data_IF_649244438075
#
_entry.id   IF_649244438075
#
_cell.length_a   1.000
_cell.length_b   1.000
_cell.length_c   1.000
_cell.angle_alpha   90.00
_cell.angle_beta   90.00
_cell.angle_gamma   90.00
#
_symmetry.space_group_name_H-M   'P 1'
#
loop_
_entity.id
_entity.type
_entity.pdbx_description
1 polymer ?
#
# COMPACT_ATOMS: atom_id res chain seq x y z
N UNK A 1 5.21 -4.27 24.91
CA UNK A 1 6.20 -4.95 24.15
C UNK A 1 6.18 -5.58 22.57
N UNK A 2 4.97 -5.56 22.30
CA UNK A 2 4.46 -5.80 21.09
C UNK A 2 5.10 -4.93 19.77
N UNK A 3 4.74 -3.83 20.09
CA UNK A 3 5.17 -2.54 19.15
C UNK A 3 6.77 -2.83 18.79
N UNK A 4 8.04 -3.01 19.46
CA UNK A 4 8.84 -3.35 19.02
C UNK A 4 9.59 -4.30 17.99
N UNK A 5 8.79 -5.56 18.74
CA UNK A 5 9.16 -7.07 18.04
C UNK A 5 8.49 -6.50 16.30
N UNK A 6 7.34 -5.80 16.12
CA UNK A 6 6.83 -5.74 14.58
C UNK A 6 7.72 -5.08 14.53
N UNK A 7 7.93 -3.74 14.77
CA UNK A 7 9.68 -2.99 14.08
C UNK A 7 10.71 -3.49 13.69
N UNK A 8 11.30 -4.75 14.66
CA UNK A 8 12.74 -4.88 14.26
C UNK A 8 12.37 -6.38 12.98
N UNK A 9 11.28 -6.89 13.15
CA UNK A 9 11.42 -8.27 12.11
C UNK A 9 11.03 -7.03 10.89
N UNK A 10 10.52 -6.08 10.61
CA UNK A 10 10.14 -5.12 9.57
C UNK A 10 11.37 -4.51 9.41
N UNK A 11 12.32 -4.24 9.97
CA UNK A 11 13.92 -3.50 9.76
C UNK A 11 14.77 -4.97 9.59
N UNK A 12 14.33 -5.70 10.07
CA UNK A 12 15.21 -6.60 9.59
C UNK A 12 14.68 -7.31 8.07
N UNK A 13 13.96 -7.76 7.76
CA UNK A 13 13.69 -7.60 6.28
C UNK A 13 13.28 -6.58 5.49
N UNK A 14 13.44 -5.30 5.72
CA UNK A 14 14.14 -4.04 5.49
C UNK A 14 15.56 -4.41 5.03
N UNK A 15 16.45 -4.75 6.01
CA UNK A 15 18.22 -5.10 5.76
C UNK A 15 18.37 -5.94 5.03
N UNK A 16 17.16 -7.16 5.08
CA UNK A 16 17.86 -8.82 4.33
C UNK A 16 17.24 -8.46 2.93
N UNK A 17 17.11 -7.46 2.01
CA UNK A 17 16.35 -6.87 0.90
C UNK A 17 14.86 -7.77 0.34
N UNK A 18 14.14 -8.05 1.57
CA UNK A 18 12.85 -8.52 1.33
C UNK A 18 11.76 -7.22 1.65
N UNK A 19 12.27 -6.50 1.71
CA UNK A 19 11.48 -5.52 1.71
C UNK A 19 11.87 -4.00 1.09
N UNK A 20 11.26 -3.66 0.37
CA UNK A 20 11.68 -2.50 -0.78
C UNK A 20 11.88 -1.36 0.03
N UNK A 21 10.60 -1.05 0.58
CA UNK A 21 10.19 0.37 1.61
C UNK A 21 10.10 0.08 3.04
N UNK A 22 9.81 0.97 3.59
CA UNK A 22 9.78 0.78 5.37
C UNK A 22 9.40 2.52 5.95
N UNK A 23 8.07 2.00 6.94
CA UNK A 23 7.78 3.52 7.16
C UNK A 23 8.35 2.88 8.94
N UNK A 24 8.80 3.65 9.18
CA UNK A 24 8.88 3.49 11.01
C UNK A 24 8.70 4.55 11.61
N UNK A 25 7.64 4.09 12.45
CA UNK A 25 7.42 5.57 13.35
C UNK A 25 8.43 5.08 15.06
N UNK A 26 9.06 6.52 15.14
CA UNK A 26 10.33 6.77 16.03
C UNK A 26 9.15 7.04 17.32
N UNK A 27 9.93 6.46 18.64
CA UNK A 27 9.01 7.10 19.65
C UNK A 27 9.85 8.63 20.07
N UNK A 28 9.02 9.82 20.26
CA UNK A 28 9.31 10.86 20.48
C UNK A 28 10.53 11.63 21.48
N UNK A 29 10.66 10.11 22.21
CA UNK A 29 11.78 10.23 23.58
C UNK A 29 13.22 10.07 23.30
N UNK A 30 14.06 10.24 23.95
CA UNK A 30 15.38 10.03 23.80
C UNK A 30 16.33 8.77 22.75
N UNK A 31 15.58 7.69 22.94
CA UNK A 31 16.06 6.33 22.16
C UNK A 31 15.60 6.43 20.53
N UNK A 32 14.12 7.96 20.13
CA UNK A 32 13.98 7.51 19.04
C UNK A 32 14.61 8.64 18.32
N UNK A 33 14.72 9.95 19.02
CA UNK A 33 16.12 10.75 18.29
C UNK A 33 17.54 9.97 18.08
N UNK A 34 18.19 9.17 18.91
CA UNK A 34 19.21 8.53 18.94
C UNK A 34 18.36 7.44 17.67
N UNK A 35 17.82 6.96 17.42
CA UNK A 35 17.78 5.72 16.24
C UNK A 35 17.35 7.14 15.16
N UNK A 36 16.57 7.59 15.27
CA UNK A 36 16.65 8.92 13.90
C UNK A 36 18.30 9.35 13.12
N UNK A 37 19.38 9.66 14.13
CA UNK A 37 19.97 10.11 14.15
C UNK A 37 21.49 8.97 13.39
N UNK A 38 20.50 7.41 13.79
CA UNK A 38 21.72 6.93 13.31
C UNK A 38 21.00 6.43 11.92
N UNK A 39 19.82 6.25 11.96
CA UNK A 39 18.74 6.33 10.17
C UNK A 39 19.54 6.99 9.08
N UNK A 40 19.71 9.07 10.10
CA UNK A 40 19.93 9.88 9.22
C UNK A 40 21.50 9.54 8.51
N UNK A 41 22.66 8.95 9.34
CA UNK A 41 23.95 8.75 9.01
C UNK A 41 24.38 7.69 7.93
N UNK A 42 23.00 6.86 7.80
CA UNK A 42 23.40 5.62 6.75
C UNK A 42 21.97 5.65 6.29
N UNK A 43 21.39 6.41 5.91
CA UNK A 43 20.47 6.15 4.91
C UNK A 43 20.08 7.38 4.38
N UNK A 44 20.44 8.57 4.70
CA UNK A 44 20.29 9.65 4.26
C UNK A 44 19.35 10.15 3.01
N UNK A 45 20.31 9.46 2.04
CA UNK A 45 19.40 9.76 0.49
C UNK A 45 18.69 8.89 0.27
N UNK A 46 17.84 7.93 1.42
CA UNK A 46 17.29 6.83 1.14
C UNK A 46 16.00 7.32 2.49
N UNK A 47 15.78 8.10 3.20
CA UNK A 47 15.31 8.51 3.88
C UNK A 47 14.53 9.85 3.73
N UNK A 48 12.99 9.50 3.89
CA UNK A 48 12.54 10.62 4.07
C UNK A 48 11.68 11.40 5.51
N UNK A 49 12.00 11.72 5.75
CA UNK A 49 11.17 12.78 7.36
C UNK A 49 10.15 12.79 7.61
N UNK A 50 9.05 12.22 7.68
CA UNK A 50 7.73 12.59 7.73
C UNK A 50 7.33 13.51 9.29
N UNK A 51 6.46 14.73 8.62
CA UNK A 51 6.05 15.29 9.61
C UNK A 51 4.69 15.02 9.97
N UNK A 52 4.61 14.41 11.13
CA UNK A 52 3.23 14.34 11.67
C UNK A 52 2.40 14.58 12.79
N UNK A 53 1.31 15.39 12.05
CA UNK A 53 0.55 16.75 13.20
C UNK A 53 0.38 15.71 14.51
N UNK A 54 0.56 15.69 15.76
CA UNK A 54 -0.16 15.50 16.94
C UNK A 54 -1.24 16.07 17.12
N UNK A 55 -1.89 14.97 18.34
CA UNK A 55 -3.12 15.69 18.72
C UNK A 55 -3.48 17.39 19.15
N UNK A 56 -2.21 18.31 19.56
CA UNK A 56 -2.02 19.30 19.76
C UNK A 56 -1.46 20.55 18.36
N UNK A 57 -1.81 19.88 17.49
CA UNK A 57 -1.53 19.97 15.68
C UNK A 57 0.14 20.75 15.95
N UNK A 58 0.64 20.37 16.82
CA UNK A 58 2.66 20.50 16.49
C UNK A 58 3.07 19.61 15.78
N UNK A 59 3.78 19.59 14.60
CA UNK A 59 4.64 18.63 13.95
C UNK A 59 6.09 18.70 14.31
N UNK A 60 5.80 17.09 14.71
CA UNK A 60 7.00 16.25 15.37
C UNK A 60 6.88 15.50 14.20
N UNK A 61 8.35 15.41 14.02
CA UNK A 61 9.56 14.21 13.35
C UNK A 61 9.23 12.90 14.21
N UNK A 62 8.67 11.96 14.11
CA UNK A 62 8.58 10.92 14.90
C UNK A 62 8.86 9.75 13.72
N UNK A 63 8.31 10.08 12.10
CA UNK A 63 8.18 9.09 11.21
C UNK A 63 9.58 9.23 10.31
N UNK A 64 10.05 7.88 9.72
CA UNK A 64 10.93 8.00 8.81
C UNK A 64 10.36 7.12 7.83
N UNK A 65 10.38 7.26 6.57
CA UNK A 65 9.97 6.28 5.23
C UNK A 65 11.77 6.05 4.84
N UNK A 66 11.78 4.97 4.87
CA UNK A 66 13.32 4.57 4.10
C UNK A 66 13.11 3.58 2.84
N UNK A 67 13.75 4.21 1.71
CA UNK A 67 13.75 3.28 0.62
C UNK A 67 14.78 2.67 0.22
N UNK A 68 14.80 1.35 -0.20
CA UNK A 68 15.88 0.89 -0.90
C UNK A 68 16.56 1.47 -2.24
N UNK A 69 15.85 1.87 -2.84
CA UNK A 69 15.96 3.24 -4.29
C UNK A 69 15.92 4.79 -3.74
N UNK A 70 17.46 5.23 -3.93
CA UNK A 70 17.50 6.71 -3.92
C UNK A 70 16.03 7.14 -5.17
N UNK A 71 15.72 6.79 -6.53
CA UNK A 71 14.92 7.02 -7.06
C UNK A 71 13.36 7.51 -6.40
N UNK A 72 12.92 6.12 -5.92
CA UNK A 72 11.74 6.14 -5.18
C UNK A 72 11.74 7.31 -4.28
N UNK A 73 12.79 7.22 -3.35
CA UNK A 73 12.59 8.16 -2.51
C UNK A 73 12.58 9.46 -3.01
N UNK A 74 13.13 10.06 -3.99
CA UNK A 74 12.64 11.37 -4.72
C UNK A 74 11.13 11.83 -5.26
N UNK A 75 10.73 10.23 -6.05
CA UNK A 75 9.38 10.34 -6.32
C UNK A 75 8.74 10.48 -5.34
N UNK A 76 8.40 10.17 -3.84
CA UNK A 76 7.84 10.02 -3.17
C UNK A 76 8.03 11.75 -2.06
N UNK A 77 8.82 11.89 -2.86
CA UNK A 77 9.68 13.83 -1.98
C UNK A 77 8.31 14.59 -3.01
N UNK A 78 8.60 13.91 -4.46
CA UNK A 78 8.09 14.98 -5.35
C UNK A 78 6.69 14.85 -5.13
N UNK A 79 5.86 13.61 -4.58
CA UNK A 79 4.68 13.74 -4.71
C UNK A 79 3.83 14.30 -3.24
N UNK A 80 4.79 14.49 -2.18
CA UNK A 80 4.51 15.10 -1.15
C UNK A 80 4.48 16.66 -1.32
N UNK A 81 4.80 17.25 -2.32
CA UNK A 81 4.80 18.75 -2.46
C UNK A 81 3.75 18.81 -3.54
N UNK A 82 3.02 17.74 -4.35
CA UNK A 82 1.76 18.06 -4.99
C UNK A 82 1.22 18.33 -4.13
N UNK A 83 0.18 19.31 -4.49
CA UNK A 83 -1.38 19.38 -4.06
C UNK A 83 -2.50 18.50 -4.41
N UNK A 84 -3.27 18.00 -3.13
CA UNK A 84 -4.52 17.64 -3.50
C UNK A 84 -5.00 17.71 -4.57
N UNK A 85 -5.09 18.60 -5.41
CA UNK A 85 -6.42 19.31 -6.38
C UNK A 85 -5.38 18.92 -7.68
N UNK A 86 -3.80 18.43 -7.66
CA UNK A 86 -2.90 17.14 -8.64
C UNK A 86 -3.28 16.47 -7.97
N UNK A 87 -4.54 15.82 -7.70
CA UNK A 87 -4.75 14.31 -7.13
C UNK A 87 -3.87 13.04 -8.13
N UNK A 88 -4.16 13.14 -9.59
CA UNK A 88 -3.49 11.66 -10.48
C UNK A 88 -2.02 12.09 -10.22
N UNK A 89 -1.13 13.07 -10.63
CA UNK A 89 -0.09 13.05 -10.55
C UNK A 89 0.56 12.41 -9.05
N UNK A 90 -0.04 13.09 -8.33
CA UNK A 90 0.39 12.52 -6.87
C UNK A 90 0.28 11.29 -6.42
N UNK A 91 -1.05 10.61 -6.86
CA UNK A 91 -0.91 9.12 -6.49
C UNK A 91 -0.31 8.11 -7.85
N UNK A 92 -0.04 8.69 -8.15
CA UNK A 92 0.89 8.01 -9.45
C UNK A 92 2.40 8.17 -8.73
N UNK A 93 3.11 9.02 -8.29
CA UNK A 93 4.30 9.08 -7.98
C UNK A 93 4.09 8.17 -6.41
N UNK A 94 3.33 8.83 -5.77
CA UNK A 94 3.38 7.41 -4.47
C UNK A 94 3.24 6.52 -5.21
N UNK A 95 2.37 5.88 -5.89
CA UNK A 95 2.37 4.38 -6.40
C UNK A 95 4.16 4.08 -6.76
N UNK A 96 4.05 4.86 -7.53
CA UNK A 96 5.65 4.22 -8.02
C UNK A 96 6.73 4.09 -6.86
N UNK A 97 6.52 5.18 -6.46
CA UNK A 97 7.50 5.02 -4.97
C UNK A 97 7.66 3.95 -4.17
N UNK A 98 6.48 3.66 -3.77
CA UNK A 98 6.21 2.03 -2.87
C UNK A 98 6.15 1.14 -4.16
N UNK A 99 6.47 1.06 -5.43
CA UNK A 99 6.94 0.12 -6.11
C UNK A 99 5.85 -0.95 -6.48
N UNK A 100 4.83 -0.55 -6.64
CA UNK A 100 3.12 -0.98 -7.26
C UNK A 100 3.36 -1.40 -8.85
N UNK A 101 2.79 -2.41 -9.52
CA UNK A 101 2.89 -2.08 -10.65
C UNK A 101 2.08 -1.09 -11.68
N UNK A 102 2.63 -1.00 -12.31
CA UNK A 102 1.92 0.28 -13.03
C UNK A 102 0.47 0.11 -13.73
N UNK A 103 0.34 -0.99 -14.31
CA UNK A 103 -1.12 -1.50 -14.40
C UNK A 103 -2.21 -1.35 -13.19
N UNK A 104 -1.53 -1.46 -12.09
CA UNK A 104 -2.45 -1.03 -10.55
C UNK A 104 -2.24 0.62 -10.40
N UNK A 105 -1.38 0.79 -10.81
CA UNK A 105 -1.56 2.68 -10.29
C UNK A 105 -2.68 3.41 -11.73
N UNK A 106 -2.71 2.36 -12.60
CA UNK A 106 -3.78 3.14 -13.77
C UNK A 106 -5.22 3.09 -12.99
N UNK A 107 -5.18 1.59 -12.83
CA UNK A 107 -6.47 1.14 -12.24
C UNK A 107 -6.49 1.90 -10.98
N UNK A 108 -6.15 2.07 -10.27
CA UNK A 108 -6.35 3.15 -9.00
C UNK A 108 -6.98 4.75 -9.47
N UNK A 109 -6.03 4.73 -10.20
CA UNK A 109 -6.30 6.61 -11.03
C UNK A 109 -7.69 6.19 -11.66
N UNK A 110 -8.80 5.18 -12.67
CA UNK A 110 -9.28 5.11 -13.16
C UNK A 110 -10.54 4.84 -12.10
N UNK A 111 -10.31 4.35 -11.16
CA UNK A 111 -11.49 4.34 -9.84
C UNK A 111 -11.50 5.12 -9.25
N UNK A 112 -10.39 6.23 -9.13
CA UNK A 112 -11.07 7.93 -8.64
C UNK A 112 -11.68 8.32 -9.56
N UNK A 113 -11.22 8.60 -10.65
CA UNK A 113 -12.15 9.48 -11.93
C UNK A 113 -13.43 8.74 -11.92
N UNK A 114 -13.65 7.39 -12.02
CA UNK A 114 -15.27 7.30 -11.98
C UNK A 114 -16.13 7.15 -10.85
N UNK A 115 -15.58 7.51 -9.38
CA UNK A 115 -15.65 7.82 -8.18
C UNK A 115 -16.10 9.56 -8.13
N UNK A 116 -15.50 10.34 -9.17
CA UNK A 116 -15.72 11.80 -8.97
C UNK A 116 -17.16 11.90 -10.16
N UNK A 117 -16.86 11.44 -11.21
CA UNK A 117 -17.88 11.42 -12.21
C UNK A 117 -19.33 10.95 -11.55
N UNK A 118 -19.54 10.02 -10.79
CA UNK A 118 -21.00 9.25 -10.04
C UNK A 118 -21.34 10.07 -8.64
N UNK A 119 -20.85 11.34 -8.95
CA UNK A 119 -21.30 12.21 -7.61
C UNK A 119 -21.01 11.96 -6.37
N UNK A 120 -19.70 11.37 -5.64
CA UNK A 120 -19.72 10.65 -4.52
C UNK A 120 -20.67 9.66 -4.10
N UNK A 121 -21.34 8.90 -5.02
CA UNK A 121 -21.75 7.67 -4.62
C UNK A 121 -20.73 6.85 -4.21
N UNK A 122 -21.61 5.93 -3.20
CA UNK A 122 -20.81 4.86 -2.18
C UNK A 122 -20.35 4.09 -3.47
N UNK A 123 -18.67 3.71 -2.96
CA UNK A 123 -18.15 2.58 -3.95
C UNK A 123 -19.04 1.14 -3.89
N UNK A 124 -18.89 1.26 -5.26
CA UNK A 124 -19.68 -0.05 -5.66
C UNK A 124 -18.96 -1.25 -5.03
N UNK A 125 -19.71 -2.33 -4.42
CA UNK A 125 -19.40 -3.64 -3.70
C UNK A 125 -18.72 -4.44 -4.96
N UNK A 126 -17.58 -4.75 -4.65
CA UNK A 126 -16.79 -5.65 -5.38
C UNK A 126 -16.26 -4.38 -6.78
N UNK A 127 -16.36 -3.42 -7.16
CA UNK A 127 -15.55 -2.72 -8.22
C UNK A 127 -13.90 -2.94 -8.07
N UNK A 128 -13.30 -3.66 -6.87
CA UNK A 128 -11.59 -3.23 -6.65
C UNK A 128 -11.30 -4.40 -6.04
N UNK A 129 -10.62 -4.99 -5.91
CA UNK A 129 -9.41 -5.75 -4.82
C UNK A 129 -8.60 -5.12 -4.51
N UNK A 130 -7.79 -5.56 -3.09
CA UNK A 130 -6.55 -5.36 -2.91
C UNK A 130 -5.70 -6.26 -2.88
N UNK A 131 -4.52 -5.79 -2.99
CA UNK A 131 -3.34 -6.98 -2.70
C UNK A 131 -2.60 -6.22 -1.72
N UNK A 132 -2.22 -7.58 -0.67
CA UNK A 132 -1.13 -6.91 0.45
C UNK A 132 -0.06 -8.02 0.82
N UNK A 133 0.99 -7.90 0.82
CA UNK A 133 2.09 -8.15 1.32
C UNK A 133 2.50 -7.77 2.14
N UNK A 134 2.12 -7.83 3.67
CA UNK A 134 3.22 -7.05 4.52
C UNK A 134 4.52 -7.02 4.70
N UNK A 135 4.96 -8.45 4.77
CA UNK A 135 6.37 -8.96 5.03
C UNK A 135 7.17 -8.51 3.76
N UNK A 136 6.75 -8.20 2.50
CA UNK A 136 7.49 -8.01 1.66
C UNK A 136 7.26 -6.47 0.77
N UNK A 137 6.97 -5.29 2.15
CA UNK A 137 6.57 -4.55 2.05
C UNK A 137 5.62 -3.60 1.27
N UNK A 138 4.70 -4.35 1.06
CA UNK A 138 3.27 -4.08 0.64
C UNK A 138 2.33 -4.50 1.42
N UNK A 139 1.97 -2.69 2.42
CA UNK A 139 1.24 -2.92 2.98
C UNK A 139 -0.41 -2.74 2.29
N UNK A 140 -0.55 -2.49 1.07
CA UNK A 140 -2.05 -2.31 0.34
C UNK A 140 -2.17 -1.59 -0.72
N UNK A 141 -2.43 -1.60 -2.39
CA UNK A 141 -3.06 -1.15 -2.49
C UNK A 141 -4.03 -1.95 -3.58
N UNK A 142 -5.01 -0.99 -4.24
CA UNK A 142 -6.30 -1.85 -4.73
C UNK A 142 -5.99 -1.83 -6.42
N UNK A 143 -6.76 -2.55 -7.44
CA UNK A 143 -7.04 -3.04 -8.53
C UNK A 143 -7.99 -3.03 -9.04
N UNK A 144 -8.56 -3.30 -10.09
CA UNK A 144 -9.75 -3.58 -10.46
C UNK A 144 -9.95 -5.25 -10.73
N UNK A 145 -10.88 -6.23 -10.36
CA UNK A 145 -11.04 -7.63 -10.70
C UNK A 145 -10.46 -7.99 -11.95
N UNK A 146 -10.40 -7.42 -12.92
CA UNK A 146 -10.01 -8.11 -14.09
C UNK A 146 -8.23 -8.28 -14.03
N UNK A 147 -7.79 -7.30 -13.67
CA UNK A 147 -6.17 -7.34 -12.95
C UNK A 147 -5.47 -8.37 -12.12
N UNK A 148 -6.49 -9.43 -11.36
CA UNK A 148 -6.14 -10.03 -11.27
C UNK A 148 -4.98 -11.51 -11.69
N UNK A 149 -4.94 -11.99 -12.74
CA UNK A 149 -4.03 -12.55 -13.05
C UNK A 149 -2.48 -11.97 -13.38
N UNK A 150 -2.58 -10.57 -13.73
CA UNK A 150 -1.33 -9.78 -13.69
C UNK A 150 -0.91 -9.56 -12.13
N UNK A 151 -2.01 -9.21 -11.12
CA UNK A 151 -1.45 -9.19 -9.81
C UNK A 151 -0.22 -10.80 -9.25
N UNK A 152 -1.29 -12.35 -9.86
CA UNK A 152 -0.57 -12.89 -8.99
C UNK A 152 0.46 -12.99 -10.22
N UNK A 153 1.30 -13.16 -11.29
CA UNK A 153 2.16 -12.68 -12.23
C UNK A 153 3.13 -12.20 -12.03
N UNK A 154 2.99 -10.85 -11.34
CA UNK A 154 3.74 -9.75 -11.25
C UNK A 154 4.53 -9.94 -9.31
N UNK A 155 3.61 -10.63 -8.81
CA UNK A 155 3.66 -11.09 -7.37
C UNK A 155 4.86 -12.22 -7.55
N UNK A 156 4.60 -12.98 -8.53
CA UNK A 156 5.62 -13.75 -9.02
C UNK A 156 7.14 -13.61 -8.93
N UNK A 157 7.12 -12.54 -10.45
CA UNK A 157 8.52 -11.79 -10.90
C UNK A 157 9.06 -10.82 -9.64
N UNK A 158 7.96 -10.26 -8.14
CA UNK A 158 8.63 -9.81 -7.16
C UNK A 158 8.90 -10.72 -6.46
N UNK A 159 9.06 -11.96 -6.62
CA UNK A 159 9.63 -13.38 -5.74
C UNK A 159 8.82 -13.34 -4.66
N UNK A 160 7.20 -13.17 -4.43
CA UNK A 160 6.67 -13.12 -3.15
C UNK A 160 6.13 -14.48 -3.14
N UNK A 161 6.71 -15.27 -2.09
CA UNK A 161 5.77 -16.45 -1.73
C UNK A 161 4.14 -16.17 -1.90
N UNK A 162 3.30 -17.43 -2.29
CA UNK A 162 1.96 -16.90 -2.51
C UNK A 162 1.39 -16.94 -1.28
N UNK A 163 1.71 -17.72 -0.42
CA UNK A 163 1.54 -17.99 1.18
C UNK A 163 0.64 -16.48 1.80
N UNK A 164 1.93 -15.40 1.89
CA UNK A 164 2.13 -14.43 1.82
C UNK A 164 1.37 -13.09 1.29
N UNK A 165 0.80 -13.50 0.51
CA UNK A 165 0.01 -12.97 -0.15
C UNK A 165 -1.63 -12.59 0.04
N UNK A 166 -1.99 -11.43 0.30
CA UNK A 166 -3.67 -11.56 0.50
C UNK A 166 -4.26 -10.71 -0.61
N UNK A 167 -5.35 -11.18 -0.73
CA UNK A 167 -6.10 -10.68 -2.26
C UNK A 167 -7.22 -10.48 -1.15
N UNK A 168 -7.76 -9.10 -1.26
CA UNK A 168 -8.61 -8.92 -0.42
C UNK A 168 -9.93 -8.25 -1.16
N UNK A 169 -11.31 -8.13 -0.49
CA UNK A 169 -12.43 -7.40 -0.69
C UNK A 169 -13.01 -7.01 0.21
N UNK A 170 -13.37 -5.73 -0.46
CA UNK A 170 -14.18 -4.71 0.44
C UNK A 170 -15.89 -5.03 1.17
N UNK A 171 -15.82 -5.32 2.45
CA UNK A 171 -16.99 -5.39 2.49
C UNK A 171 -18.07 -4.03 3.36
N UNK A 172 -18.65 -3.97 2.55
CA UNK A 172 -19.69 -2.28 3.01
C UNK A 172 -20.41 -2.28 4.35
N UNK A 173 -20.86 -3.75 4.35
CA UNK A 173 -21.67 -3.56 5.85
C UNK A 173 -20.93 -3.37 7.09
N UNK A 174 -19.25 -4.17 7.22
CA UNK A 174 -18.64 -4.00 8.27
C UNK A 174 -17.74 -3.07 7.94
N UNK A 175 -17.31 -2.28 7.14
CA UNK A 175 -16.87 -1.18 6.65
C UNK A 175 -14.98 -1.84 6.86
N UNK A 176 -14.89 -2.67 6.34
CA UNK A 176 -13.45 -3.60 6.53
C UNK A 176 -13.36 -4.63 5.24
N UNK A 177 -11.72 -4.66 4.66
CA UNK A 177 -10.94 -5.61 4.15
C UNK A 177 -11.09 -6.95 4.34
N UNK A 178 -11.68 -7.54 3.54
CA UNK A 178 -12.09 -9.45 4.13
C UNK A 178 -11.09 -9.90 2.90
N UNK A 179 -10.10 -11.25 3.38
CA UNK A 179 -9.15 -11.98 2.59
C UNK A 179 -10.28 -12.42 1.52
N UNK A 180 -9.81 -13.31 0.75
CA UNK A 180 -10.29 -13.87 -0.48
C UNK A 180 -10.34 -15.18 -0.04
N UNK A 181 -11.08 -16.36 0.04
CA UNK A 181 -10.86 -17.96 -0.16
C UNK A 181 -9.70 -18.04 -1.08
N UNK A 182 -9.03 -18.93 -1.18
CA UNK A 182 -8.49 -19.89 -2.21
C UNK A 182 -9.61 -19.99 -3.39
N UNK A 183 -10.72 -20.55 -3.41
CA UNK A 183 -11.86 -20.93 -4.24
C UNK A 183 -12.09 -19.55 -4.60
N UNK A 184 -12.61 -18.53 -3.76
CA UNK A 184 -13.06 -17.53 -4.55
C UNK A 184 -12.09 -16.95 -5.95
N UNK A 185 -10.75 -16.58 -5.17
CA UNK A 185 -9.54 -15.84 -5.95
C UNK A 185 -9.80 -16.95 -7.30
N UNK A 186 -9.68 -18.18 -7.18
CA UNK A 186 -10.29 -19.21 -8.39
C UNK A 186 -11.32 -18.71 -9.33
N UNK A 187 -12.83 -19.00 -8.94
CA UNK A 187 -13.55 -18.21 -9.56
C UNK A 187 -13.21 -17.16 -9.97
N UNK A 188 -12.68 -15.94 -9.39
CA UNK A 188 -12.30 -14.70 -10.25
C UNK A 188 -11.58 -15.21 -11.32
N UNK A 189 -10.40 -15.67 -11.12
CA UNK A 189 -9.47 -16.03 -12.13
C UNK A 189 -10.30 -16.88 -13.71
N UNK A 190 -10.91 -17.54 -13.76
CA UNK A 190 -11.92 -18.77 -14.20
C UNK A 190 -12.97 -17.96 -15.28
N UNK A 191 -13.21 -17.00 -14.30
CA UNK A 191 -14.56 -15.87 -14.96
C UNK A 191 -14.47 -15.07 -16.17
N UNK A 192 -15.33 -15.09 -16.92
CA UNK A 192 -15.15 -14.81 -18.72
C UNK A 192 -15.73 -13.04 -17.70
N UNK A 193 -16.42 -12.86 -16.75
CA UNK A 193 -16.69 -11.21 -16.12
C UNK A 193 -15.96 -11.43 -14.65
N UNK A 194 -15.12 -11.22 -14.43
CA UNK A 194 -14.18 -10.72 -13.26
C UNK A 194 -14.59 -9.90 -12.27
N UNK A 195 -15.45 -8.87 -13.03
CA UNK A 195 -15.92 -7.91 -12.28
C UNK A 195 -17.72 -8.16 -11.31
N UNK A 196 -17.77 -8.76 -12.77
CA UNK A 196 -19.40 -9.12 -11.82
C UNK A 196 -19.26 -10.40 -10.85
N UNK A 197 -18.71 -11.30 -10.94
CA UNK A 197 -18.26 -12.41 -10.31
C UNK A 197 -17.57 -11.33 -9.01
N UNK A 198 -16.48 -10.62 -9.12
CA UNK A 198 -16.19 -9.69 -7.78
C UNK A 198 -17.33 -9.32 -6.98
N UNK A 199 -18.20 -8.50 -7.52
CA UNK A 199 -19.88 -7.80 -7.02
C UNK A 199 -20.29 -9.28 -6.30
N UNK A 200 -20.57 -10.51 -6.76
CA UNK A 200 -21.50 -11.35 -6.20
C UNK A 200 -20.51 -11.70 -5.04
N UNK A 201 -19.85 -11.88 -5.09
CA UNK A 201 -19.08 -12.27 -4.26
C UNK A 201 -19.05 -11.48 -2.56
N UNK A 202 -19.10 -9.99 -3.28
CA UNK A 202 -18.98 -8.90 -2.08
C UNK A 202 -20.23 -9.01 -1.44
N UNK A 203 -21.37 -9.30 -2.27
CA UNK A 203 -22.46 -8.77 -1.38
C UNK A 203 -23.14 -9.97 -1.20
N UNK A 204 -22.53 -10.86 -1.36
CA UNK A 204 -22.72 -12.42 -0.43
C UNK A 204 -21.86 -12.47 0.97
N UNK A 205 -21.08 -11.37 0.98
CA UNK A 205 -20.46 -11.25 2.22
C UNK A 205 -21.15 -9.57 3.31
N UNK A 206 -22.01 -9.13 2.66
CA UNK A 206 -22.87 -8.36 3.11
C UNK A 206 -23.66 -8.89 4.28
#
# INVERSE_FOLDING_TARGET
>A
MKKFQIRFYSFYAFLTNRRKQLWLDLNPGISGKIWFIIFKLFFSKNMIEVLEENEAKIKIRNSIFLFRNPKNAEKFKQAQKLSWKESEEKHRLYGEALGYPEFAVSDFLELLEERKKDNNEEVKAGDRLAFSSFNYGYEGFVFKPENLSKIIDWSKAQKIPQRNIKIEIFNHRIKKWQSLSKNEIKELLESKNPLKTSEKIAKNRE
#
